data_IF_591120466102
#
_entry.id   IF_591120466102
#
_cell.length_a   1.000
_cell.length_b   1.000
_cell.length_c   1.000
_cell.angle_alpha   90.00
_cell.angle_beta   90.00
_cell.angle_gamma   90.00
#
_symmetry.space_group_name_H-M   'P 1'
#
loop_
_entity.id
_entity.type
_entity.pdbx_description
1 polymer ?
#
# COMPACT_ATOMS: atom_id res chain seq x y z
N UNK A 1 -15.93 20.80 18.29
CA UNK A 1 -15.80 19.60 17.87
C UNK A 1 -15.24 18.79 19.13
N UNK A 2 -16.01 17.75 19.83
CA UNK A 2 -15.86 17.10 20.46
C UNK A 2 -14.78 15.64 20.16
N UNK A 3 -13.76 15.60 20.75
CA UNK A 3 -12.94 14.66 20.63
C UNK A 3 -12.78 13.33 20.77
N UNK A 4 -13.67 12.24 19.88
CA UNK A 4 -13.96 11.25 20.24
C UNK A 4 -12.92 10.49 19.91
N UNK A 5 -11.85 10.48 20.28
CA UNK A 5 -10.47 9.72 20.56
C UNK A 5 -9.74 10.44 21.68
N UNK A 6 -9.51 9.29 22.63
CA UNK A 6 -8.94 10.32 24.25
C UNK A 6 -7.41 9.99 23.76
N UNK A 7 -6.52 10.87 24.48
CA UNK A 7 -5.12 10.83 23.74
C UNK A 7 -4.44 9.87 24.41
N UNK A 8 -5.00 8.90 25.10
CA UNK A 8 -4.61 7.29 25.63
C UNK A 8 -4.30 6.61 24.62
N UNK A 9 -5.79 6.45 23.92
CA UNK A 9 -6.22 5.54 22.48
C UNK A 9 -5.12 6.32 21.84
N UNK A 10 -5.16 7.70 21.03
CA UNK A 10 -3.71 8.06 20.11
C UNK A 10 -2.35 7.59 20.61
N UNK A 11 -2.05 7.91 21.84
CA UNK A 11 -0.52 7.03 22.60
C UNK A 11 -0.63 5.54 22.01
N UNK A 12 -1.79 4.81 22.41
CA UNK A 12 -1.37 3.67 21.76
C UNK A 12 -1.93 2.88 20.46
N UNK A 13 -2.41 3.58 19.79
CA UNK A 13 -2.64 3.30 17.92
C UNK A 13 -0.89 3.83 17.15
N UNK A 14 -0.49 5.02 18.21
CA UNK A 14 0.88 5.98 17.59
C UNK A 14 1.81 4.56 17.69
N UNK A 15 2.00 4.19 18.81
CA UNK A 15 3.16 2.81 19.35
C UNK A 15 2.71 1.58 18.99
N UNK A 16 1.47 1.01 18.30
CA UNK A 16 1.16 0.13 17.64
C UNK A 16 1.62 0.30 16.34
N UNK A 17 1.46 1.83 15.39
CA UNK A 17 1.67 1.78 14.34
C UNK A 17 3.26 1.85 14.08
N UNK A 18 4.26 2.97 15.36
CA UNK A 18 5.49 2.35 14.77
C UNK A 18 6.01 0.91 14.72
N UNK A 19 5.19 -0.05 15.67
CA UNK A 19 6.05 -0.93 15.51
C UNK A 19 5.66 -1.94 14.34
N UNK A 20 4.25 -1.28 13.84
CA UNK A 20 3.61 -1.81 12.68
C UNK A 20 4.11 -1.15 11.09
N UNK A 21 5.29 -0.25 11.51
CA UNK A 21 5.28 0.99 10.28
C UNK A 21 5.73 0.00 8.62
N UNK A 22 6.47 -0.60 8.65
CA UNK A 22 6.24 -1.43 7.22
C UNK A 22 5.05 -1.84 6.71
N UNK A 23 4.19 -2.89 7.51
CA UNK A 23 2.85 -3.16 7.53
C UNK A 23 1.99 -1.36 6.98
N UNK A 24 1.83 -1.04 7.93
CA UNK A 24 1.11 0.27 7.36
C UNK A 24 1.68 0.68 5.82
N UNK A 25 2.93 1.21 5.73
CA UNK A 25 3.40 1.61 4.61
C UNK A 25 3.17 0.72 3.61
N UNK A 26 2.99 -0.78 3.56
CA UNK A 26 2.56 -1.10 2.47
C UNK A 26 0.95 -1.38 2.41
N UNK A 27 0.04 -1.41 3.40
CA UNK A 27 -0.88 -0.92 3.36
C UNK A 27 -1.55 -0.01 2.31
N UNK A 28 -0.72 1.03 2.78
CA UNK A 28 -0.99 2.46 2.57
C UNK A 28 -0.51 2.63 0.63
N UNK A 29 0.62 2.37 0.55
CA UNK A 29 0.74 1.94 -0.88
C UNK A 29 -0.34 1.28 -1.30
N UNK A 30 -0.48 -0.57 -0.83
CA UNK A 30 -1.67 -0.69 -2.10
C UNK A 30 -2.81 -0.18 -2.11
N UNK A 31 -3.38 0.72 -1.13
CA UNK A 31 -4.71 1.42 -1.21
C UNK A 31 -4.47 2.67 -2.61
N UNK A 32 -3.26 3.22 -2.30
CA UNK A 32 -3.26 4.13 -2.91
C UNK A 32 -3.07 3.67 -4.84
N UNK A 33 -2.15 2.77 -4.74
CA UNK A 33 -1.98 2.21 -6.19
C UNK A 33 -3.32 1.76 -6.49
N UNK A 34 -4.77 1.25 -5.67
CA UNK A 34 -5.83 0.87 -6.31
C UNK A 34 -6.59 2.02 -6.11
N UNK A 35 -6.67 3.30 -5.58
CA UNK A 35 -7.31 4.49 -5.98
C UNK A 35 -7.07 4.80 -7.35
N UNK A 36 -5.62 5.23 -7.72
CA UNK A 36 -4.89 5.55 -8.83
C UNK A 36 -5.56 4.70 -10.14
N UNK A 37 -5.26 3.44 -10.08
CA UNK A 37 -5.94 2.55 -11.54
C UNK A 37 -6.95 2.66 -11.33
N UNK A 38 -7.93 2.92 -10.28
CA UNK A 38 -9.66 3.20 -10.31
C UNK A 38 -10.35 4.41 -10.87
N UNK A 39 -9.65 5.57 -10.68
CA UNK A 39 -10.09 6.68 -10.72
C UNK A 39 -8.85 7.66 -11.78
N UNK A 40 -8.23 7.54 -10.93
CA UNK A 40 -7.34 8.51 -11.93
C UNK A 40 -6.01 8.23 -13.02
N UNK A 41 -5.80 7.02 -13.26
CA UNK A 41 -5.14 6.70 -14.30
C UNK A 41 -5.50 6.73 -15.63
N UNK A 42 -4.54 7.12 -16.27
CA UNK A 42 -5.15 7.27 -18.04
C UNK A 42 -4.89 6.21 -18.59
N UNK A 43 -4.98 6.08 -19.77
CA UNK A 43 -4.83 4.31 -21.09
C UNK A 43 -3.22 4.07 -21.06
N UNK A 44 -2.79 5.14 -20.94
CA UNK A 44 -1.51 4.66 -21.49
C UNK A 44 -0.38 4.95 -19.76
N UNK A 45 -0.87 4.56 -18.48
CA UNK A 45 -0.69 4.79 -17.10
C UNK A 45 -0.64 2.83 -17.09
N UNK A 46 -2.04 2.91 -17.28
CA UNK A 46 -2.53 1.42 -17.27
C UNK A 46 -1.48 0.63 -18.20
N UNK A 47 -1.23 0.71 -19.19
CA UNK A 47 -0.05 -0.08 -20.48
C UNK A 47 1.10 -0.12 -19.68
N UNK A 48 1.42 1.13 -18.79
CA UNK A 48 2.30 0.55 -18.62
C UNK A 48 2.88 -0.30 -17.10
N UNK A 49 1.76 0.44 -16.58
CA UNK A 49 1.45 -0.57 -14.84
C UNK A 49 0.90 -1.86 -15.32
N UNK A 50 0.79 -2.67 -16.47
CA UNK A 50 0.23 -4.33 -16.95
C UNK A 50 1.80 -4.66 -17.22
N UNK A 51 2.72 -3.81 -17.51
CA UNK A 51 3.96 -4.26 -17.99
C UNK A 51 5.01 -4.56 -16.91
N UNK A 52 5.09 -3.72 -15.78
CA UNK A 52 5.49 -3.78 -14.35
C UNK A 52 5.16 -4.85 -13.78
N UNK A 53 3.36 -4.86 -13.50
CA UNK A 53 2.74 -6.11 -12.78
C UNK A 53 4.02 -7.34 -14.08
N UNK A 54 3.38 -7.81 -14.74
CA UNK A 54 3.90 -8.63 -15.68
C UNK A 54 5.16 -9.16 -15.10
N UNK A 55 6.73 -8.22 -15.24
CA UNK A 55 7.73 -8.26 -15.11
C UNK A 55 8.15 -8.78 -13.84
N UNK A 56 7.13 -8.21 -12.33
CA UNK A 56 7.56 -8.30 -10.92
C UNK A 56 6.66 -9.88 -11.04
N UNK A 57 5.77 -10.04 -10.97
CA UNK A 57 5.27 -11.59 -11.16
C UNK A 57 6.41 -12.76 -11.69
N UNK A 58 6.91 -12.45 -12.95
CA UNK A 58 7.82 -13.00 -13.19
C UNK A 58 8.86 -13.42 -12.45
N UNK A 59 9.76 -12.43 -12.11
CA UNK A 59 10.71 -12.03 -10.83
C UNK A 59 10.20 -13.15 -9.80
N UNK A 60 9.43 -13.07 -9.02
CA UNK A 60 8.75 -13.85 -8.02
C UNK A 60 8.48 -15.34 -8.34
N UNK A 61 8.50 -15.63 -9.77
CA UNK A 61 8.29 -17.39 -9.80
C UNK A 61 9.73 -17.38 -10.49
N UNK A 62 10.91 -16.97 -10.58
CA UNK A 62 12.18 -17.11 -10.74
C UNK A 62 12.61 -17.17 -9.32
N UNK A 63 12.76 -15.96 -8.36
CA UNK A 63 13.12 -16.37 -6.86
C UNK A 63 12.43 -17.27 -6.16
N UNK A 64 10.86 -17.78 -6.78
CA UNK A 64 10.15 -19.48 -5.63
C UNK A 64 11.21 -20.45 -6.40
N UNK A 65 11.59 -20.79 -7.42
CA UNK A 65 12.11 -21.56 -8.40
C UNK A 65 13.84 -21.97 -7.85
N UNK A 66 14.24 -21.07 -7.59
CA UNK A 66 15.82 -21.20 -7.38
C UNK A 66 15.75 -21.03 -5.84
#
# INVERSE_FOLDING_TARGET
MEKKTSDAQIKASRNWEAKNRERKRYMSKKSTAKSFIRLDAAPDDLDELEKLIAERRRQLKEEAQS
#
